data_IF_433257178041
#
_entry.id   IF_433257178041
#
_cell.length_a   1.000
_cell.length_b   1.000
_cell.length_c   1.000
_cell.angle_alpha   90.00
_cell.angle_beta   90.00
_cell.angle_gamma   90.00
#
_symmetry.space_group_name_H-M   'P 1'
#
loop_
_entity.id
_entity.type
_entity.pdbx_description
1 polymer ?
#
# COMPACT_ATOMS: atom_id res chain seq x y z
N UNK A 1 -39.01 -11.87 32.90
CA UNK A 1 -38.57 -12.11 31.07
C UNK A 1 -38.75 -10.31 30.54
N UNK A 2 -38.08 -10.28 30.55
CA UNK A 2 -38.18 -8.34 29.55
C UNK A 2 -37.19 -8.40 28.56
N UNK A 3 -38.30 -8.77 27.43
CA UNK A 3 -37.42 -8.92 26.26
C UNK A 3 -37.00 -7.40 25.57
N UNK A 4 -35.82 -7.38 25.45
CA UNK A 4 -34.86 -6.30 24.92
C UNK A 4 -35.20 -6.11 23.36
N UNK A 5 -35.97 -5.27 22.65
CA UNK A 5 -36.36 -5.17 21.89
C UNK A 5 -34.95 -5.41 20.73
N UNK A 6 -34.66 -6.08 20.14
CA UNK A 6 -33.52 -6.07 18.81
C UNK A 6 -33.97 -4.80 17.98
N UNK A 7 -33.06 -3.67 17.67
CA UNK A 7 -33.62 -2.29 17.23
C UNK A 7 -32.93 -2.59 16.04
N UNK A 8 -33.75 -2.89 15.27
CA UNK A 8 -33.42 -3.54 13.60
C UNK A 8 -31.94 -2.64 12.74
N UNK A 9 -31.32 -3.12 12.88
CA UNK A 9 -30.08 -2.51 12.19
C UNK A 9 -31.10 -2.10 10.58
N UNK A 10 -31.07 -1.00 10.47
CA UNK A 10 -31.40 -0.73 8.74
C UNK A 10 -29.95 -0.86 8.14
N UNK A 11 -30.30 -1.62 7.23
CA UNK A 11 -29.31 -1.85 6.35
C UNK A 11 -28.72 -0.89 5.75
N UNK A 12 -27.91 -0.19 6.29
CA UNK A 12 -27.22 0.88 5.38
C UNK A 12 -26.28 0.17 4.41
N UNK A 13 -27.39 -0.22 3.13
CA UNK A 13 -26.52 -0.50 2.00
C UNK A 13 -25.70 0.38 0.83
N UNK A 14 -24.57 0.33 1.23
CA UNK A 14 -23.81 1.07 0.27
C UNK A 14 -23.98 2.73 0.78
N UNK A 15 -22.51 3.57 1.54
CA UNK A 15 -22.63 5.10 0.60
C UNK A 15 -21.26 5.38 0.06
N UNK A 16 -21.87 6.50 -0.51
CA UNK A 16 -19.89 7.19 -0.74
C UNK A 16 -19.69 8.45 -0.06
N UNK A 17 -18.75 8.47 0.23
CA UNK A 17 -18.88 9.83 1.29
C UNK A 17 -17.51 11.03 0.53
N UNK A 18 -17.47 11.71 0.16
CA UNK A 18 -16.56 12.63 -0.03
C UNK A 18 -15.99 13.75 0.79
N UNK A 19 -14.71 13.58 1.19
CA UNK A 19 -14.09 14.72 1.93
C UNK A 19 -13.33 15.81 1.65
N UNK A 20 -13.84 16.90 1.89
CA UNK A 20 -13.76 18.33 1.19
C UNK A 20 -12.37 18.98 1.87
N UNK A 21 -11.38 18.01 3.07
CA UNK A 21 -10.67 18.98 3.71
C UNK A 21 -9.31 17.80 3.28
N UNK A 22 -9.54 16.62 2.81
CA UNK A 22 -8.37 15.97 2.44
C UNK A 22 -8.70 15.39 0.79
N UNK A 23 -9.18 15.52 0.04
CA UNK A 23 -9.72 15.08 -1.41
C UNK A 23 -9.62 13.94 -1.23
N UNK A 24 -10.02 12.90 -0.38
CA UNK A 24 -10.32 11.99 -0.33
C UNK A 24 -11.38 11.71 -0.58
N UNK A 25 -11.55 10.42 -1.40
CA UNK A 25 -13.12 9.76 -1.98
C UNK A 25 -13.00 8.24 -0.79
N UNK A 26 -13.56 8.28 -0.04
CA UNK A 26 -14.22 6.87 0.56
C UNK A 26 -15.58 6.34 0.05
N UNK A 27 -15.42 4.82 -0.23
CA UNK A 27 -16.12 4.06 -1.04
C UNK A 27 -16.72 3.01 0.01
N UNK A 28 -17.56 2.82 0.89
CA UNK A 28 -18.28 1.45 2.10
C UNK A 28 -18.71 0.91 1.19
N UNK A 29 -18.68 -0.36 1.06
CA UNK A 29 -19.31 -1.45 0.56
C UNK A 29 -19.68 -2.63 2.07
N UNK A 30 -20.39 -2.75 2.45
CA UNK A 30 -20.51 -3.62 3.73
C UNK A 30 -19.77 -3.27 4.87
N UNK A 31 -19.01 -4.19 5.16
CA UNK A 31 -17.94 -3.95 5.79
C UNK A 31 -16.71 -3.50 5.37
N UNK A 32 -16.65 -3.26 4.43
CA UNK A 32 -15.38 -2.53 3.78
C UNK A 32 -15.36 -1.28 3.27
N UNK A 33 -14.34 -0.37 3.91
CA UNK A 33 -14.02 0.91 2.99
C UNK A 33 -12.86 1.27 2.33
N UNK A 34 -13.04 1.02 0.69
CA UNK A 34 -11.79 2.02 -0.32
C UNK A 34 -11.87 3.51 -0.01
N UNK A 35 -10.31 4.06 0.59
CA UNK A 35 -9.90 5.25 0.42
C UNK A 35 -9.21 5.77 -0.47
N UNK A 36 -9.24 6.24 -1.39
CA UNK A 36 -8.83 6.56 -2.96
C UNK A 36 -8.01 8.04 -1.74
N UNK A 37 -6.89 8.08 -1.69
CA UNK A 37 -6.16 9.49 -1.04
C UNK A 37 -5.32 10.13 -2.79
N UNK A 38 -5.85 10.96 -3.17
CA UNK A 38 -4.91 11.79 -3.66
C UNK A 38 -3.66 12.13 -3.69
N UNK A 39 -3.40 12.34 -2.56
CA UNK A 39 -1.69 12.38 -1.54
C UNK A 39 -2.03 12.80 -0.13
N UNK A 40 -1.26 11.74 0.87
CA UNK A 40 -1.70 12.19 2.49
C UNK A 40 -1.19 13.65 2.72
N UNK A 41 -1.17 13.97 3.76
CA UNK A 41 -0.60 15.54 4.02
C UNK A 41 0.46 15.90 3.92
N UNK A 42 1.35 14.72 3.66
CA UNK A 42 2.60 15.39 3.60
C UNK A 42 2.48 15.65 1.94
N UNK A 43 3.51 16.65 1.66
CA UNK A 43 4.48 16.99 0.73
C UNK A 43 5.41 16.05 -0.12
N UNK A 44 4.56 15.37 -1.48
CA UNK A 44 5.45 14.45 -1.86
C UNK A 44 5.03 13.06 -2.12
N UNK A 45 3.47 12.91 -1.33
CA UNK A 45 2.87 12.03 -1.22
C UNK A 45 2.25 10.90 -2.71
N UNK A 46 2.46 10.05 -3.26
CA UNK A 46 1.49 9.98 -4.53
C UNK A 46 0.05 9.51 -4.20
N UNK A 47 -1.31 8.90 -5.38
CA UNK A 47 -2.21 8.55 -4.86
C UNK A 47 -2.25 6.93 -4.50
N UNK A 48 -2.48 7.01 -3.34
CA UNK A 48 -3.45 5.35 -2.76
C UNK A 48 -4.44 4.90 -2.51
N UNK A 49 -4.72 3.64 -2.73
CA UNK A 49 -5.85 3.31 -2.31
C UNK A 49 -5.68 2.53 -0.93
N UNK A 50 -6.37 2.85 0.05
CA UNK A 50 -6.16 2.02 1.34
C UNK A 50 -7.47 1.11 1.83
N UNK A 51 -7.88 0.18 1.99
CA UNK A 51 -8.93 -1.02 2.16
C UNK A 51 -9.21 -1.17 3.48
N UNK A 52 -9.78 -0.84 4.51
CA UNK A 52 -10.13 -0.82 6.18
C UNK A 52 -11.10 -1.26 6.14
N UNK A 53 -11.58 -2.47 7.37
CA UNK A 53 -12.67 -2.65 7.46
C UNK A 53 -13.27 -1.80 8.39
N UNK A 54 -14.56 -1.17 7.90
CA UNK A 54 -15.66 -0.24 8.65
C UNK A 54 -15.62 -0.45 9.56
N UNK A 55 -15.90 -1.19 10.37
CA UNK A 55 -16.02 -1.68 12.07
C UNK A 55 -15.06 -2.12 12.73
N UNK A 56 -14.25 -2.47 12.56
CA UNK A 56 -13.13 -3.31 13.09
C UNK A 56 -11.77 -2.59 12.62
N UNK A 57 -10.85 -2.06 13.49
CA UNK A 57 -10.23 -0.90 13.51
C UNK A 57 -8.60 -2.04 13.97
N UNK A 58 -8.77 -2.80 14.27
CA UNK A 58 -7.94 -3.97 14.62
C UNK A 58 -7.59 -4.68 13.56
N UNK A 59 -9.23 -5.45 12.60
CA UNK A 59 -8.41 -5.70 11.15
C UNK A 59 -7.29 -4.96 10.00
N UNK A 60 -6.73 -6.09 9.27
CA UNK A 60 -5.70 -5.55 8.57
C UNK A 60 -6.09 -4.58 7.67
N UNK A 61 -5.17 -3.30 7.45
CA UNK A 61 -5.31 -2.79 6.48
C UNK A 61 -4.14 -2.95 4.56
N UNK A 62 -5.29 -2.97 3.98
CA UNK A 62 -4.61 -3.32 2.57
C UNK A 62 -3.91 -1.98 2.08
N UNK A 63 -3.11 -1.60 1.37
CA UNK A 63 -2.52 -0.23 1.26
C UNK A 63 -1.48 -0.98 -0.54
N UNK A 64 -2.26 0.08 -1.48
CA UNK A 64 -1.69 -0.08 -2.92
C UNK A 64 -1.61 1.16 -3.36
N UNK A 65 -0.29 1.08 -4.07
CA UNK A 65 -0.31 2.25 -4.99
C UNK A 65 1.00 2.59 -5.65
N UNK A 66 0.74 3.58 -6.87
CA UNK A 66 2.50 4.13 -6.89
C UNK A 66 2.62 4.81 -5.51
N UNK A 67 4.00 4.36 -5.58
CA UNK A 67 4.49 5.24 -4.39
C UNK A 67 5.90 6.14 -4.49
N UNK A 68 6.35 6.02 -5.73
CA UNK A 68 7.83 6.55 -6.15
C UNK A 68 7.62 6.65 -7.86
N UNK A 69 8.63 7.13 -8.10
CA UNK A 69 9.01 7.18 -9.74
C UNK A 69 10.37 7.17 -9.51
N UNK A 70 11.38 6.61 -10.06
CA UNK A 70 12.81 6.83 -10.38
C UNK A 70 12.98 6.65 -11.87
N UNK A 71 13.82 7.76 -12.15
CA UNK A 71 14.64 7.42 -13.37
C UNK A 71 15.90 6.78 -12.82
N UNK A 72 16.54 5.82 -13.87
CA UNK A 72 17.63 4.76 -13.78
C UNK A 72 18.72 4.53 -14.86
N UNK A 73 19.66 4.42 -14.62
CA UNK A 73 20.90 4.07 -16.02
C UNK A 73 21.02 2.40 -15.45
N UNK A 74 20.65 1.77 -16.32
CA UNK A 74 20.77 0.36 -16.52
C UNK A 74 22.15 0.16 -16.70
N UNK A 75 22.49 0.17 -15.76
CA UNK A 75 24.43 -0.32 -16.12
C UNK A 75 24.89 -1.60 -16.57
N UNK A 76 24.09 -2.53 -16.29
CA UNK A 76 24.20 -3.59 -16.84
C UNK A 76 23.52 -4.50 -17.51
N UNK A 77 22.44 -3.59 -18.38
CA UNK A 77 21.57 -3.95 -19.78
C UNK A 77 20.80 -5.21 -19.07
N UNK A 78 20.57 -5.63 -18.06
CA UNK A 78 19.59 -6.28 -17.75
C UNK A 78 17.84 -6.31 -17.95
N UNK A 79 17.24 -4.67 -17.84
CA UNK A 79 16.29 -4.22 -17.79
C UNK A 79 15.27 -4.52 -16.84
N UNK A 80 16.24 -4.84 -15.51
CA UNK A 80 15.81 -4.77 -14.35
C UNK A 80 15.93 -3.58 -13.09
N UNK A 81 14.69 -3.17 -12.61
CA UNK A 81 15.28 -1.78 -11.52
C UNK A 81 15.81 -2.55 -10.50
N UNK A 82 17.50 -1.77 -10.74
CA UNK A 82 17.99 -1.86 -8.78
C UNK A 82 17.58 -0.44 -7.99
N UNK A 83 17.46 -0.04 -6.60
CA UNK A 83 17.47 0.97 -6.43
C UNK A 83 18.69 1.84 -6.45
N UNK A 84 20.36 1.02 -6.26
CA UNK A 84 21.53 1.19 -6.84
C UNK A 84 21.35 2.18 -8.29
N UNK A 85 20.81 1.78 -8.77
CA UNK A 85 20.63 2.19 -10.50
C UNK A 85 19.97 3.84 -10.51
N UNK A 86 19.39 3.91 -9.45
CA UNK A 86 18.07 5.37 -9.55
C UNK A 86 19.45 6.43 -9.92
N UNK A 87 18.69 7.36 -10.57
CA UNK A 87 19.80 8.53 -11.09
C UNK A 87 18.93 9.67 -10.56
N UNK A 88 17.39 9.55 -10.41
CA UNK A 88 16.51 11.17 -10.00
C UNK A 88 15.26 10.29 -9.28
N UNK A 89 15.14 11.00 -8.65
CA UNK A 89 13.50 10.81 -8.36
C UNK A 89 12.46 11.75 -8.48
N UNK A 90 11.02 11.21 -9.07
CA UNK A 90 10.39 12.04 -9.48
C UNK A 90 9.11 12.31 -8.75
N UNK A 91 9.51 13.57 -7.78
CA UNK A 91 8.04 13.95 -6.61
C UNK A 91 7.63 14.69 -7.52
N UNK A 92 5.89 15.13 -6.92
CA UNK A 92 5.41 15.61 -6.73
C UNK A 92 5.73 17.17 -6.49
N UNK A 93 6.06 18.26 -7.70
CA UNK A 93 6.92 19.37 -7.26
C UNK A 93 6.70 20.69 -6.72
N UNK A 94 7.36 20.44 -5.47
CA UNK A 94 6.52 21.48 -3.87
C UNK A 94 6.81 22.90 -4.26
N UNK A 95 7.10 23.83 -5.53
CA UNK A 95 6.48 25.27 -5.01
C UNK A 95 5.03 25.66 -4.10
N UNK A 96 4.23 24.57 -4.19
CA UNK A 96 3.05 25.07 -3.50
C UNK A 96 1.66 24.15 -3.30
N UNK A 97 2.42 23.15 -2.19
CA UNK A 97 1.57 22.33 -1.52
C UNK A 97 1.07 21.54 -3.47
N UNK A 98 0.68 20.04 -3.60
CA UNK A 98 0.09 19.16 -4.35
C UNK A 98 -0.97 19.96 -4.79
N UNK A 99 -1.75 20.76 -5.66
CA UNK A 99 -3.02 21.53 -5.93
C UNK A 99 -3.29 19.63 -6.90
N UNK A 100 -3.61 18.88 -6.40
CA UNK A 100 -4.19 17.90 -7.31
C UNK A 100 -5.84 18.44 -7.52
N UNK A 101 -5.73 19.13 -8.93
CA UNK A 101 -6.90 19.29 -9.85
C UNK A 101 -7.92 18.09 -10.14
N UNK A 102 -8.10 18.34 -8.84
CA UNK A 102 -9.59 16.65 -8.96
C UNK A 102 -10.69 17.35 -9.50
N UNK A 103 -11.28 16.24 -10.61
CA UNK A 103 -12.64 16.62 -11.44
C UNK A 103 -13.46 16.55 -9.77
N UNK A 104 -14.64 16.97 -10.38
CA UNK A 104 -15.96 16.57 -9.31
C UNK A 104 -15.95 15.30 -9.19
N UNK A 105 -16.17 14.58 -8.00
CA UNK A 105 -16.82 13.08 -8.06
C UNK A 105 -17.50 12.90 -8.69
N UNK A 106 -17.51 12.16 -9.77
CA UNK A 106 -19.20 11.88 -10.97
C UNK A 106 -19.51 10.57 -10.30
N UNK A 107 -20.67 10.40 -10.48
CA UNK A 107 -21.28 9.26 -9.72
C UNK A 107 -22.75 8.82 -11.14
N UNK A 108 -22.18 7.39 -10.98
CA UNK A 108 -22.63 6.75 -12.54
C UNK A 108 -23.05 5.36 -11.80
N UNK A 109 -23.99 4.46 -13.21
CA UNK A 109 -24.24 3.56 -13.53
C UNK A 109 -24.02 2.79 -14.57
N UNK A 110 -23.24 1.98 -14.48
CA UNK A 110 -23.32 0.93 -15.80
C UNK A 110 -23.01 -0.34 -15.60
N UNK A 111 -23.75 -1.22 -17.01
CA UNK A 111 -23.65 -3.02 -17.30
C UNK A 111 -22.21 -3.15 -16.53
N UNK A 112 -21.34 -2.53 -16.66
CA UNK A 112 -19.76 -3.47 -16.31
C UNK A 112 -19.46 -3.17 -14.82
N UNK A 113 -19.78 -2.50 -14.40
CA UNK A 113 -19.24 -2.09 -12.89
C UNK A 113 -20.32 -1.35 -11.77
N UNK A 114 -21.73 -1.39 -12.51
CA UNK A 114 -22.74 -1.06 -12.03
C UNK A 114 -22.67 0.08 -11.54
N UNK A 115 -23.15 0.59 -10.16
CA UNK A 115 -22.68 2.05 -9.81
C UNK A 115 -21.13 2.03 -9.12
N UNK A 116 -20.83 3.68 -9.79
CA UNK A 116 -19.49 3.89 -9.93
C UNK A 116 -18.98 5.52 -9.31
N UNK A 117 -18.26 5.59 -8.59
CA UNK A 117 -17.79 7.10 -8.12
C UNK A 117 -16.23 7.15 -9.59
N UNK A 118 -16.21 8.15 -10.01
CA UNK A 118 -15.10 8.56 -10.63
C UNK A 118 -14.45 10.00 -10.66
N UNK A 119 -13.30 9.47 -10.72
CA UNK A 119 -12.51 11.25 -10.41
C UNK A 119 -11.09 11.24 -11.28
N UNK A 120 -10.78 12.47 -11.46
CA UNK A 120 -9.79 12.11 -12.04
C UNK A 120 -9.12 13.28 -11.57
N UNK A 121 -7.56 13.21 -11.56
CA UNK A 121 -6.45 13.80 -10.48
C UNK A 121 -5.43 14.39 -11.86
N UNK A 122 -4.94 15.33 -11.61
CA UNK A 122 -4.11 15.75 -12.26
C UNK A 122 -2.63 16.77 -11.56
N UNK A 123 -1.09 16.52 -11.95
CA UNK A 123 -0.24 16.60 -11.43
C UNK A 123 0.68 17.58 -11.79
N UNK A 124 1.69 18.31 -11.89
CA UNK A 124 2.57 18.45 -12.53
C UNK A 124 4.31 17.85 -11.27
N UNK A 125 4.89 17.08 -11.99
CA UNK A 125 6.04 16.55 -11.61
C UNK A 125 7.57 17.59 -11.69
N UNK A 126 7.95 16.77 -10.59
CA UNK A 126 9.53 17.55 -10.75
C UNK A 126 10.27 16.24 -10.20
N UNK A 127 11.98 16.60 -10.77
CA UNK A 127 13.29 15.66 -10.39
C UNK A 127 13.97 15.92 -9.30
N UNK A 128 14.72 15.30 -8.77
CA UNK A 128 15.31 15.45 -7.72
C UNK A 128 16.38 14.53 -7.64
N UNK A 129 17.73 15.09 -7.32
CA UNK A 129 18.58 14.07 -7.69
C UNK A 129 18.83 13.06 -6.32
N UNK A 130 18.25 13.79 -4.72
CA UNK A 130 18.27 13.13 -3.32
C UNK A 130 16.60 13.10 -2.95
N UNK A 131 16.35 11.94 -2.12
CA UNK A 131 14.99 12.44 -1.64
C UNK A 131 14.54 13.58 -1.01
N UNK A 132 16.45 13.82 -0.26
CA UNK A 132 16.90 15.04 1.07
C UNK A 132 16.84 16.44 -0.32
N UNK A 133 16.70 16.95 -1.24
CA UNK A 133 17.07 17.76 -1.61
C UNK A 133 15.87 18.57 -1.57
N UNK A 134 15.92 19.88 -0.85
CA UNK A 134 14.94 21.10 -0.80
C UNK A 134 13.80 21.39 -1.97
N UNK A 135 14.69 21.76 -3.27
CA UNK A 135 14.42 22.17 -4.40
C UNK A 135 14.46 20.90 -5.80
N UNK A 136 13.92 20.87 -6.50
CA UNK A 136 13.95 19.67 -8.19
C UNK A 136 15.28 20.63 -8.98
N UNK A 137 15.58 19.67 -9.20
CA UNK A 137 16.73 19.72 -10.68
C UNK A 137 15.78 20.60 -11.69
N UNK A 138 14.57 19.74 -11.94
CA UNK A 138 13.81 20.16 -13.26
C UNK A 138 12.41 20.30 -12.38
N UNK A 139 11.78 21.35 -12.72
CA UNK A 139 10.16 21.98 -11.80
C UNK A 139 9.48 21.29 -12.15
N UNK A 140 9.52 20.97 -14.14
CA UNK A 140 8.60 20.75 -14.72
C UNK A 140 8.71 19.80 -15.84
N UNK A 141 9.33 18.57 -15.07
CA UNK A 141 9.71 17.33 -15.81
C UNK A 141 8.61 16.53 -16.35
N UNK A 142 7.54 16.78 -15.66
CA UNK A 142 6.39 15.64 -16.31
C UNK A 142 4.86 16.29 -16.05
N UNK A 143 3.83 15.87 -17.19
CA UNK A 143 2.46 16.04 -16.43
C UNK A 143 1.89 14.47 -15.86
N UNK A 144 1.40 14.20 -15.27
CA UNK A 144 0.87 12.89 -14.62
C UNK A 144 -0.58 13.45 -14.22
N UNK A 145 -1.68 12.42 -15.14
CA UNK A 145 -3.01 12.47 -14.81
C UNK A 145 -3.00 11.03 -14.30
N UNK A 146 -4.41 10.83 -13.21
CA UNK A 146 -4.76 9.60 -12.69
C UNK A 146 -6.41 9.95 -13.12
N UNK A 147 -6.92 8.72 -13.20
CA UNK A 147 -7.79 8.28 -13.31
C UNK A 147 -8.46 7.01 -12.30
N UNK A 148 -9.09 7.30 -11.36
CA UNK A 148 -9.84 6.53 -9.93
C UNK A 148 -11.21 5.96 -10.67
N UNK A 149 -11.47 4.90 -10.96
CA UNK A 149 -13.22 4.38 -10.97
C UNK A 149 -13.37 3.37 -9.99
N UNK A 150 -13.66 3.64 -8.93
CA UNK A 150 -14.68 2.15 -8.10
C UNK A 150 -15.89 1.78 -8.17
N UNK A 151 -16.11 0.72 -8.56
CA UNK A 151 -17.22 -0.09 -8.77
C UNK A 151 -17.66 -0.85 -7.68
N UNK A 152 -19.45 -0.89 -8.06
CA UNK A 152 -19.82 -2.13 -6.93
C UNK A 152 -20.41 -3.45 -7.51
N UNK A 153 -20.18 -3.71 -8.60
CA UNK A 153 -20.32 -5.20 -9.12
C UNK A 153 -19.66 -6.03 -8.89
N UNK A 154 -20.04 -7.24 -8.52
CA UNK A 154 -18.98 -8.70 -9.01
C UNK A 154 -18.34 -8.13 -10.25
N UNK A 155 -17.60 -8.24 -10.77
CA UNK A 155 -16.66 -8.22 -12.14
C UNK A 155 -16.41 -9.94 -12.35
N UNK A 156 -17.31 -10.39 -12.96
CA UNK A 156 -16.46 -11.86 -13.63
C UNK A 156 -15.18 -11.41 -14.53
N UNK A 157 -14.30 -11.29 -13.59
CA UNK A 157 -13.00 -10.95 -14.85
C UNK A 157 -12.60 -12.57 -15.59
N UNK A 158 -12.74 -12.34 -17.31
CA UNK A 158 -11.74 -13.71 -17.90
C UNK A 158 -10.46 -12.74 -17.84
N UNK A 159 -9.83 -13.67 -17.47
CA UNK A 159 -8.03 -13.90 -18.05
C UNK A 159 -7.82 -15.23 -18.59
N UNK A 160 -6.37 -15.60 -19.10
CA UNK A 160 -5.83 -16.38 -19.92
C UNK A 160 -6.44 -17.95 -19.31
N UNK A 161 -7.18 -18.30 -18.10
CA UNK A 161 -6.82 -18.93 -17.44
C UNK A 161 -8.36 -19.47 -17.04
N UNK A 162 -8.83 -18.47 -17.34
CA UNK A 162 -11.20 -18.92 -17.04
C UNK A 162 -11.56 -17.58 -16.22
N UNK A 163 -13.04 -17.92 -16.04
CA UNK A 163 -13.54 -16.69 -15.64
C UNK A 163 -13.45 -17.11 -14.22
N UNK A 164 -12.93 -15.78 -13.66
CA UNK A 164 -12.66 -15.79 -11.83
C UNK A 164 -14.70 -14.69 -11.57
N UNK A 165 -14.73 -15.32 -10.60
CA UNK A 165 -15.41 -14.30 -10.14
C UNK A 165 -15.33 -13.91 -8.86
N UNK A 166 -15.45 -11.95 -8.90
CA UNK A 166 -14.94 -11.85 -7.40
C UNK A 166 -16.41 -11.24 -6.48
N UNK A 167 -16.78 -12.27 -6.11
CA UNK A 167 -18.14 -12.13 -5.37
C UNK A 167 -17.95 -10.99 -4.24
N UNK A 168 -18.68 -10.03 -3.84
CA UNK A 168 -18.32 -9.02 -2.82
C UNK A 168 -17.48 -8.25 -2.66
N UNK A 169 -16.80 -7.68 -3.87
CA UNK A 169 -15.46 -7.04 -4.13
C UNK A 169 -15.98 -5.97 -4.42
N UNK A 170 -15.21 -4.68 -3.90
CA UNK A 170 -15.03 -2.98 -4.18
C UNK A 170 -13.36 -3.67 -5.51
N UNK A 171 -14.46 -3.42 -6.63
CA UNK A 171 -13.05 -3.30 -7.77
C UNK A 171 -12.62 -1.83 -8.24
N UNK A 172 -11.91 -1.30 -7.68
CA UNK A 172 -10.87 -0.12 -8.13
C UNK A 172 -9.88 -0.16 -9.24
N UNK A 173 -10.36 0.30 -10.18
CA UNK A 173 -9.27 0.71 -11.26
C UNK A 173 -8.86 2.35 -11.47
N UNK A 174 -7.63 1.94 -11.24
CA UNK A 174 -6.63 3.59 -11.52
C UNK A 174 -6.19 3.33 -12.59
N UNK A 175 -6.24 4.47 -13.84
CA UNK A 175 -5.53 4.77 -15.04
C UNK A 175 -4.32 5.82 -14.70
N UNK A 176 -3.47 5.91 -15.08
CA UNK A 176 -1.92 6.50 -14.88
C UNK A 176 -1.65 7.08 -16.41
N UNK A 177 -1.20 8.48 -16.68
CA UNK A 177 -0.94 8.62 -17.72
C UNK A 177 0.42 9.71 -17.23
N UNK A 178 1.56 9.19 -17.67
CA UNK A 178 3.00 9.90 -17.93
C UNK A 178 3.25 11.00 -18.84
N UNK A 179 2.90 12.10 -18.93
CA UNK A 179 3.27 12.55 -20.40
C UNK A 179 4.84 12.89 -19.88
N UNK A 180 5.99 13.13 -20.53
CA UNK A 180 7.20 13.61 -20.50
C UNK A 180 7.38 14.95 -20.88
N UNK A 181 7.83 15.70 -20.13
CA UNK A 181 8.06 17.09 -21.26
C UNK A 181 9.03 17.58 -21.16
N UNK A 182 10.06 16.99 -20.19
CA UNK A 182 11.90 17.79 -20.50
C UNK A 182 12.43 15.83 -21.04
N UNK A 183 13.49 15.57 -21.79
CA UNK A 183 13.88 14.81 -21.46
C UNK A 183 15.43 14.93 -20.59
N UNK A 184 15.84 13.87 -19.97
CA UNK A 184 17.10 13.72 -19.14
C UNK A 184 17.94 12.64 -19.43
N UNK A 185 18.93 12.48 -19.04
CA UNK A 185 20.03 11.69 -19.31
C UNK A 185 19.79 10.13 -18.32
N UNK A 186 19.13 9.69 -18.60
CA UNK A 186 18.32 8.68 -17.83
C UNK A 186 18.22 7.25 -18.82
N UNK A 187 18.34 6.12 -18.73
CA UNK A 187 18.40 5.09 -19.65
C UNK A 187 16.84 4.10 -19.95
N UNK A 188 16.15 4.52 -18.54
CA UNK A 188 14.53 4.31 -18.34
C UNK A 188 13.85 4.87 -16.85
N UNK A 189 12.42 4.75 -16.93
CA UNK A 189 11.73 5.24 -16.04
C UNK A 189 10.97 4.05 -15.36
N UNK A 190 11.25 4.23 -14.13
CA UNK A 190 10.15 2.91 -13.27
C UNK A 190 9.16 3.58 -12.40
N UNK A 191 8.37 2.76 -12.15
CA UNK A 191 6.91 2.89 -11.12
C UNK A 191 7.14 2.31 -10.22
N UNK A 192 7.62 2.61 -9.20
CA UNK A 192 7.48 1.71 -7.77
C UNK A 192 6.15 1.61 -7.07
N UNK A 193 5.48 0.19 -6.72
CA UNK A 193 4.21 0.46 -6.57
C UNK A 193 4.48 -0.32 -5.24
N UNK A 194 4.03 0.21 -4.17
CA UNK A 194 3.40 -1.01 -2.99
C UNK A 194 2.14 -1.69 -3.33
N UNK A 195 2.51 -3.11 -2.74
CA UNK A 195 1.70 -4.09 -2.39
C UNK A 195 1.39 -4.06 -0.83
N UNK A 196 0.75 -3.90 -0.21
CA UNK A 196 0.90 -4.31 1.77
C UNK A 196 -0.87 -4.94 1.47
N UNK A 197 -0.95 -6.15 2.86
CA UNK A 197 -1.53 -6.99 3.04
C UNK A 197 -1.77 -6.62 4.44
N UNK A 198 -1.18 -5.58 4.98
CA UNK A 198 -1.80 -5.31 6.44
C UNK A 198 -1.16 -6.08 7.50
N UNK A 199 -0.15 -7.54 7.16
CA UNK A 199 0.03 -8.22 8.05
C UNK A 199 -0.80 -9.26 7.94
N UNK A 200 -2.06 -9.36 7.06
CA UNK A 200 -2.28 -10.57 7.26
C UNK A 200 -2.25 -11.07 5.79
N UNK A 201 -1.21 -10.80 4.85
CA UNK A 201 -0.75 -11.63 3.61
C UNK A 201 0.73 -12.51 4.06
N UNK A 202 0.67 -13.61 4.07
CA UNK A 202 1.58 -14.05 4.36
C UNK A 202 2.51 -14.21 2.49
N UNK A 203 1.47 -14.21 1.61
CA UNK A 203 2.56 -14.96 0.41
C UNK A 203 1.68 -14.44 -0.29
N UNK A 204 2.55 -13.53 -1.24
CA UNK A 204 2.52 -13.04 -3.08
C UNK A 204 2.50 -14.24 -3.65
N UNK A 205 1.55 -14.47 -4.38
CA UNK A 205 1.00 -15.08 -5.55
C UNK A 205 1.23 -14.50 -6.74
N UNK A 206 2.39 -14.65 -7.31
CA UNK A 206 2.57 -13.59 -8.74
C UNK A 206 2.13 -14.61 -10.04
N UNK A 207 1.15 -14.34 -10.58
CA UNK A 207 1.33 -14.85 -11.65
C UNK A 207 1.70 -14.56 -13.11
N UNK A 208 2.90 -15.01 -13.48
CA UNK A 208 3.57 -14.68 -14.51
C UNK A 208 2.69 -15.21 -16.13
N UNK A 209 1.86 -14.50 -16.48
CA UNK A 209 1.23 -14.88 -17.69
C UNK A 209 2.61 -15.15 -18.94
N UNK A 210 2.36 -16.04 -19.88
CA UNK A 210 3.80 -15.90 -20.52
C UNK A 210 2.87 -16.77 -21.75
N UNK A 211 1.88 -16.11 -22.51
CA UNK A 211 1.48 -16.52 -23.32
C UNK A 211 1.35 -18.30 -23.95
N UNK A 212 1.89 -18.86 -22.84
CA UNK A 212 2.02 -20.34 -23.19
C UNK A 212 0.64 -20.83 -22.49
N UNK A 213 -0.23 -21.99 -23.09
CA UNK A 213 -1.38 -23.03 -22.05
C UNK A 213 -1.50 -23.07 -20.85
N UNK A 214 -0.64 -22.66 -20.06
CA UNK A 214 -0.12 -22.97 -18.07
C UNK A 214 0.81 -21.36 -17.96
N UNK A 215 0.04 -21.09 -16.85
CA UNK A 215 0.63 -19.55 -16.35
C UNK A 215 2.07 -20.33 -15.24
N UNK A 216 2.97 -19.72 -15.37
CA UNK A 216 4.02 -19.77 -14.64
C UNK A 216 3.09 -18.87 -12.79
N UNK A 217 4.02 -19.56 -11.85
CA UNK A 217 3.21 -19.08 -10.45
C UNK A 217 4.36 -19.05 -9.90
N UNK A 218 4.94 -17.79 -9.22
CA UNK A 218 6.09 -17.68 -8.41
C UNK A 218 5.15 -17.15 -7.04
N UNK A 219 5.98 -17.46 -6.22
CA UNK A 219 5.31 -17.40 -4.62
C UNK A 219 6.48 -16.59 -4.03
N UNK A 220 6.17 -15.75 -3.65
CA UNK A 220 7.13 -14.76 -2.69
C UNK A 220 6.31 -14.60 -1.09
N UNK A 221 7.24 -14.62 -0.26
CA UNK A 221 7.24 -14.59 1.14
C UNK A 221 6.66 -13.03 1.48
N UNK A 222 5.61 -13.01 2.09
CA UNK A 222 5.79 -11.69 2.37
C UNK A 222 6.32 -10.88 3.67
N UNK A 223 6.69 -12.23 4.14
CA UNK A 223 7.67 -12.24 5.76
C UNK A 223 9.33 -12.09 5.17
N UNK A 224 9.31 -12.28 3.96
CA UNK A 224 10.80 -12.24 4.13
C UNK A 224 11.16 -10.45 4.03
N UNK A 225 12.56 -10.16 4.48
CA UNK A 225 12.77 -8.81 3.37
C UNK A 225 14.15 -8.60 3.33
N UNK A 226 14.01 -8.43 1.96
CA UNK A 226 15.21 -8.36 0.88
C UNK A 226 15.80 -7.20 0.62
N UNK A 227 15.28 -5.79 1.94
CA UNK A 227 16.14 -4.89 2.05
C UNK A 227 17.30 -5.06 2.77
N UNK A 228 18.80 -4.71 2.67
CA UNK A 228 19.64 -4.61 3.10
C UNK A 228 20.46 -3.57 3.17
N UNK A 229 20.50 -2.44 4.31
CA UNK A 229 21.23 -1.06 4.23
C UNK A 229 20.97 -0.16 3.25
N UNK A 230 19.86 0.25 3.07
CA UNK A 230 18.68 0.72 1.88
C UNK A 230 18.94 0.17 0.34
N UNK A 231 19.59 -1.22 0.01
CA UNK A 231 19.79 -1.62 -1.16
C UNK A 231 18.66 -2.81 -0.86
N UNK A 232 18.24 -2.86 -2.32
CA UNK A 232 16.75 -3.87 -2.46
C UNK A 232 17.79 -5.14 -3.31
N UNK A 233 17.23 -6.44 -2.69
CA UNK A 233 17.30 -8.03 -3.96
C UNK A 233 16.26 -8.12 -4.69
N UNK A 234 16.03 -7.02 -6.02
CA UNK A 234 15.54 -7.55 -6.58
C UNK A 234 15.71 -8.63 -7.60
N UNK A 235 13.92 -9.52 -7.44
CA UNK A 235 14.08 -10.65 -8.23
C UNK A 235 13.32 -9.84 -10.01
N UNK A 236 14.29 -10.03 -11.30
CA UNK A 236 13.02 -10.33 -12.13
C UNK A 236 11.93 -11.59 -12.74
N UNK A 237 10.89 -11.11 -12.87
CA UNK A 237 10.11 -11.79 -13.27
C UNK A 237 10.23 -12.49 -14.56
N UNK A 238 9.83 -13.67 -14.83
CA UNK A 238 10.87 -14.24 -16.07
C UNK A 238 10.07 -13.95 -17.45
N UNK A 239 8.87 -13.31 -17.90
CA UNK A 239 8.74 -12.94 -18.98
C UNK A 239 8.34 -11.24 -18.28
N UNK A 240 8.90 -10.23 -18.63
CA UNK A 240 9.02 -8.92 -18.26
C UNK A 240 8.15 -7.94 -19.55
N UNK A 241 8.30 -8.72 -20.87
CA UNK A 241 7.85 -7.94 -21.98
C UNK A 241 6.09 -8.11 -22.13
N UNK A 242 5.69 -8.93 -21.04
CA UNK A 242 4.15 -8.82 -21.55
C UNK A 242 3.58 -7.52 -20.68
N UNK A 243 2.51 -7.04 -20.86
CA UNK A 243 1.38 -5.74 -20.97
C UNK A 243 0.41 -6.10 -19.53
N UNK A 244 0.86 -7.14 -19.35
CA UNK A 244 -0.07 -7.48 -17.88
C UNK A 244 0.64 -8.68 -16.64
N UNK A 245 0.70 -8.08 -15.39
CA UNK A 245 0.62 -8.96 -14.45
C UNK A 245 -0.40 -9.04 -13.52
N UNK A 246 -0.41 -10.23 -12.79
CA UNK A 246 -1.52 -10.71 -11.43
C UNK A 246 -0.41 -10.65 -10.43
N UNK A 247 -1.03 -10.05 -9.61
CA UNK A 247 -0.31 -10.45 -8.11
C UNK A 247 -1.32 -10.91 -7.35
N UNK A 248 -1.27 -12.04 -6.34
CA UNK A 248 -2.69 -12.62 -5.64
C UNK A 248 -1.86 -11.95 -4.36
N UNK A 249 -2.83 -11.27 -3.42
CA UNK A 249 -2.68 -11.54 -2.02
C UNK A 249 -3.17 -12.86 -1.01
N UNK A 250 -2.30 -13.26 0.14
CA UNK A 250 -2.72 -14.88 0.00
C UNK A 250 -2.19 -15.53 1.57
N UNK A 251 -3.00 -16.05 2.15
CA UNK A 251 -2.76 -16.27 3.34
C UNK A 251 -1.42 -17.84 3.13
N UNK A 252 -1.14 -18.51 4.70
CA UNK A 252 -0.11 -19.34 4.32
C UNK A 252 -0.73 -20.87 3.72
N UNK A 253 -1.93 -20.73 3.78
CA UNK A 253 -2.83 -21.55 3.39
C UNK A 253 -3.40 -21.35 1.77
N UNK A 254 -2.74 -20.31 1.64
CA UNK A 254 -2.68 -20.17 -0.22
C UNK A 254 -4.12 -19.50 -0.21
N UNK A 255 -5.02 -19.59 0.34
CA UNK A 255 -6.38 -18.60 0.74
C UNK A 255 -6.47 -17.07 0.00
N UNK A 256 -6.55 -16.67 -1.42
CA UNK A 256 -6.74 -15.47 -1.61
C UNK A 256 -7.77 -14.42 -0.84
N UNK A 257 -7.13 -13.30 -1.21
CA UNK A 257 -7.58 -12.37 0.22
C UNK A 257 -7.96 -11.12 -0.74
N UNK A 258 -7.07 -10.52 -1.41
CA UNK A 258 -6.93 -9.71 -3.09
C UNK A 258 -6.40 -9.96 -4.47
N UNK A 259 -6.59 -9.26 -5.12
CA UNK A 259 -6.43 -9.51 -6.32
C UNK A 259 -5.68 -7.89 -6.87
N UNK A 260 -4.33 -7.88 -7.32
CA UNK A 260 -4.03 -6.81 -8.03
C UNK A 260 -3.21 -6.78 -9.09
N UNK A 261 -3.77 -6.23 -10.57
CA UNK A 261 -3.44 -6.46 -11.51
C UNK A 261 -3.04 -5.43 -12.05
N UNK A 262 -1.60 -5.34 -12.60
CA UNK A 262 -0.87 -4.22 -13.36
C UNK A 262 -1.18 -4.40 -14.73
N UNK A 263 -1.42 -3.33 -15.35
CA UNK A 263 -1.21 -3.84 -17.31
C UNK A 263 -0.81 -2.42 -17.46
N UNK A 264 0.69 -2.49 -18.34
CA UNK A 264 1.24 -1.08 -19.04
C UNK A 264 1.11 -1.62 -20.46
N UNK A 265 0.43 -0.75 -21.02
CA UNK A 265 0.58 -0.26 -22.50
C UNK A 265 1.73 0.85 -22.73
N UNK A 266 2.72 1.29 -22.62
CA UNK A 266 3.21 2.21 -22.77
C UNK A 266 3.73 1.79 -24.42
N UNK A 267 3.03 3.51 -24.89
CA UNK A 267 3.12 3.97 -26.32
C UNK A 267 4.24 5.48 -26.59
N UNK A 268 4.81 5.13 -27.88
CA UNK A 268 5.19 6.51 -28.05
C UNK A 268 4.23 6.49 -29.02
N UNK A 269 3.79 8.03 -28.88
CA UNK A 269 2.95 8.76 -30.10
C UNK A 269 3.82 9.43 -31.22
N UNK A 270 4.23 9.48 -32.33
CA UNK A 270 4.77 9.65 -33.73
C UNK A 270 3.81 10.51 -34.06
N UNK A 271 3.84 11.66 -34.92
CA UNK A 271 3.24 11.78 -35.82
C UNK A 271 2.10 10.92 -37.55
N UNK A 272 2.89 9.65 -36.87
CA UNK A 272 2.34 8.74 -37.98
C UNK A 272 2.58 7.58 -37.47
N UNK A 273 2.24 7.24 -36.03
CA UNK A 273 2.36 6.17 -35.68
C UNK A 273 2.21 5.27 -34.31
N UNK A 274 1.86 4.76 -33.45
CA UNK A 274 1.90 3.82 -32.00
C UNK A 274 3.43 3.02 -32.04
N UNK A 275 4.17 3.23 -31.35
CA UNK A 275 5.27 2.29 -30.98
C UNK A 275 4.78 1.74 -29.41
N UNK A 276 5.25 0.35 -29.21
CA UNK A 276 5.12 -0.43 -27.73
C UNK A 276 6.80 -0.32 -27.28
N UNK A 277 6.97 0.28 -25.84
CA UNK A 277 8.26 -0.22 -25.19
C UNK A 277 8.20 -0.88 -24.66
N UNK A 278 9.33 -1.45 -24.55
CA UNK A 278 9.57 -2.62 -23.84
C UNK A 278 9.30 -2.28 -22.14
N UNK A 279 8.87 -3.08 -21.22
CA UNK A 279 8.32 -3.16 -20.17
C UNK A 279 9.45 -4.15 -19.61
N UNK A 280 10.26 -3.69 -18.40
CA UNK A 280 10.62 -4.40 -17.23
C UNK A 280 9.94 -4.57 -16.42
N UNK A 281 9.62 -5.82 -15.93
CA UNK A 281 8.64 -5.97 -14.08
C UNK A 281 9.72 -6.68 -13.18
N UNK A 282 10.00 -6.48 -12.02
CA UNK A 282 10.93 -7.03 -10.86
C UNK A 282 10.14 -6.49 -9.87
N UNK A 283 10.08 -7.33 -8.73
CA UNK A 283 9.91 -7.36 -7.52
C UNK A 283 10.51 -7.68 -6.14
N UNK A 284 10.49 -7.13 -5.29
CA UNK A 284 11.12 -7.16 -3.71
C UNK A 284 10.59 -7.41 -2.70
N UNK A 285 10.49 -8.25 -1.38
CA UNK A 285 10.06 -8.29 -0.43
C UNK A 285 10.39 -7.52 0.49
N UNK A 286 9.58 -6.72 1.54
CA UNK A 286 9.82 -5.90 2.16
C UNK A 286 10.00 -6.25 4.00
N UNK A 287 9.45 -7.67 4.06
CA UNK A 287 9.33 -8.66 5.91
C UNK A 287 7.64 -8.13 5.96
N UNK A 288 7.17 -7.03 4.99
CA UNK A 288 5.50 -7.01 5.21
C UNK A 288 4.70 -6.77 4.46
N UNK A 289 5.07 -7.09 3.14
CA UNK A 289 4.95 -6.37 2.01
C UNK A 289 5.54 -6.57 0.58
N UNK A 290 5.23 -6.34 -0.44
CA UNK A 290 5.64 -6.77 -1.73
C UNK A 290 6.12 -5.26 -2.25
N UNK A 291 7.04 -5.12 -3.06
CA UNK A 291 7.41 -3.83 -3.79
C UNK A 291 7.45 -4.23 -5.42
N UNK A 292 6.47 -3.76 -6.27
CA UNK A 292 6.70 -4.34 -7.55
C UNK A 292 6.96 -3.08 -8.50
N UNK A 293 8.26 -3.29 -9.37
CA UNK A 293 8.41 -2.45 -10.42
C UNK A 293 8.07 -2.65 -11.49
N UNK A 294 7.57 -1.40 -12.50
CA UNK A 294 7.13 -1.50 -13.59
C UNK A 294 8.35 -0.78 -14.45
N UNK A 295 9.40 -0.67 -14.91
CA UNK A 295 10.84 -0.15 -15.49
C UNK A 295 10.46 -0.05 -16.88
N UNK A 296 10.56 1.21 -17.76
CA UNK A 296 10.57 1.53 -19.16
C UNK A 296 11.72 2.05 -20.03
N UNK A 297 11.77 1.76 -20.74
CA UNK A 297 13.05 1.95 -21.49
C UNK A 297 12.70 3.09 -22.78
N UNK A 298 12.09 3.83 -22.73
CA UNK A 298 11.95 5.18 -23.65
C UNK A 298 12.99 5.60 -24.50
N UNK A 299 12.36 5.68 -25.91
CA UNK A 299 13.88 5.07 -27.27
C UNK A 299 13.85 6.89 -28.16
N UNK A 300 13.76 7.81 -27.24
CA UNK A 300 13.84 9.12 -27.60
C UNK A 300 13.03 10.07 -28.57
N UNK A 301 11.69 9.93 -27.69
CA UNK A 301 11.05 11.36 -27.99
C UNK A 301 10.20 11.79 -26.25
N UNK A 302 9.24 12.94 -26.53
CA UNK A 302 8.63 12.81 -25.84
C UNK A 302 7.52 12.52 -25.87
N UNK A 303 7.43 11.20 -24.87
CA UNK A 303 6.76 9.86 -24.25
C UNK A 303 5.50 9.84 -23.22
N UNK A 304 4.54 9.30 -23.55
CA UNK A 304 3.41 9.27 -22.52
C UNK A 304 3.46 7.66 -22.28
N UNK A 305 3.45 7.50 -20.96
CA UNK A 305 3.27 6.42 -20.60
C UNK A 305 2.08 6.03 -19.79
N UNK A 306 0.98 5.31 -20.32
CA UNK A 306 -0.14 4.94 -19.97
C UNK A 306 -0.22 3.63 -19.24
N UNK A 307 -0.72 3.51 -17.77
CA UNK A 307 -0.42 2.26 -16.97
C UNK A 307 -2.02 2.56 -16.34
N UNK A 308 -2.52 0.96 -16.44
CA UNK A 308 -3.38 0.95 -15.51
C UNK A 308 -3.54 -0.50 -14.50
N UNK A 309 -4.15 -0.11 -13.46
CA UNK A 309 -3.83 -0.72 -11.92
C UNK A 309 -5.22 -0.93 -11.73
N UNK A 310 -5.80 -2.54 -12.07
CA UNK A 310 -6.84 -3.00 -10.99
C UNK A 310 -6.71 -3.54 -9.85
N UNK A 311 -7.62 -2.94 -8.86
CA UNK A 311 -7.33 -3.78 -7.14
C UNK A 311 -8.61 -3.89 -6.71
N UNK A 312 -9.18 -5.70 -6.69
CA UNK A 312 -10.25 -6.08 -6.28
C UNK A 312 -9.66 -7.30 -4.86
N UNK A 313 -10.10 -6.62 -4.02
CA UNK A 313 -10.33 -7.33 -2.17
C UNK A 313 -11.89 -8.12 -2.22
N UNK A 314 -11.36 -9.20 -1.62
CA UNK A 314 -12.49 -10.70 -0.67
C UNK A 314 -12.31 -9.76 0.09
N UNK A 315 -13.28 -9.57 0.80
CA UNK A 315 -14.01 -9.04 2.32
C UNK A 315 -13.83 -10.48 3.21
N UNK A 316 -13.82 -11.57 2.92
CA UNK A 316 -13.79 -12.89 3.35
C UNK A 316 -12.49 -12.80 4.15
N UNK A 317 -11.57 -11.89 3.30
CA UNK A 317 -9.87 -12.31 3.55
C UNK A 317 -10.04 -11.26 4.62
N UNK A 318 -10.39 -10.05 5.12
CA UNK A 318 -10.67 -9.24 5.88
C UNK A 318 -10.50 -10.02 7.83
N UNK A 319 -10.99 -11.37 7.43
CA UNK A 319 -10.88 -11.80 9.02
C UNK A 319 -9.91 -11.72 9.85
N UNK A 320 -10.17 -10.90 10.32
CA UNK A 320 -9.09 -11.03 12.09
C UNK A 320 -8.46 -12.46 12.33
N UNK A 321 -7.82 -13.35 12.10
CA UNK A 321 -7.62 -13.73 14.05
C UNK A 321 -7.10 -13.33 14.69
N UNK A 322 -7.46 -12.52 15.51
CA UNK A 322 -6.55 -12.33 16.68
C UNK A 322 -5.32 -12.69 17.24
N UNK A 323 -5.03 -13.78 16.10
CA UNK A 323 -3.95 -14.50 16.22
C UNK A 323 -2.85 -14.20 15.34
N UNK A 324 -3.35 -13.20 14.11
CA UNK A 324 -2.29 -12.69 13.71
C UNK A 324 -1.87 -10.86 14.18
N UNK A 325 -2.93 -10.57 14.36
CA UNK A 325 -3.04 -9.24 14.77
C UNK A 325 -1.70 -9.54 16.48
N UNK A 326 -1.81 -10.68 17.38
CA UNK A 326 -1.04 -11.08 18.24
C UNK A 326 0.33 -11.05 17.52
N UNK A 327 0.76 -12.20 16.42
CA UNK A 327 1.49 -12.02 16.10
C UNK A 327 2.67 -11.10 15.87
N UNK A 328 2.03 -10.30 14.72
CA UNK A 328 2.69 -9.36 14.37
C UNK A 328 3.18 -7.83 15.67
N UNK A 329 2.08 -7.51 16.57
CA UNK A 329 2.72 -7.23 17.48
C UNK A 329 2.83 -7.53 18.80
N UNK A 330 3.41 -9.06 19.09
CA UNK A 330 3.89 -9.85 19.93
C UNK A 330 5.16 -9.21 20.52
N UNK A 331 6.25 -9.00 19.68
CA UNK A 331 7.49 -8.48 20.17
C UNK A 331 6.75 -6.46 21.16
N UNK A 332 5.92 -6.10 20.34
CA UNK A 332 5.43 -4.65 20.92
C UNK A 332 4.81 -5.22 22.51
N UNK A 333 3.93 -6.01 22.13
CA UNK A 333 3.45 -6.32 23.72
C UNK A 333 3.92 -6.70 24.71
N UNK A 334 4.77 -7.51 24.31
CA UNK A 334 6.13 -8.15 25.26
C UNK A 334 6.24 -7.70 25.63
N UNK A 335 7.29 -6.27 24.96
CA UNK A 335 7.66 -4.93 25.99
C UNK A 335 7.17 -4.33 26.68
N UNK A 336 5.90 -4.36 26.70
CA UNK A 336 4.79 -3.44 26.99
C UNK A 336 4.01 -4.49 28.60
N UNK A 337 4.16 -5.08 28.28
CA UNK A 337 3.58 -5.81 29.72
C UNK A 337 4.91 -6.09 30.29
N UNK A 338 6.37 -6.76 29.42
CA UNK A 338 7.39 -6.95 30.49
C UNK A 338 7.24 -5.67 31.22
N UNK A 339 7.89 -4.60 30.24
CA UNK A 339 7.82 -3.33 31.22
C UNK A 339 6.80 -3.09 32.55
N UNK A 340 5.41 -3.40 32.25
CA UNK A 340 4.51 -2.85 33.50
C UNK A 340 4.82 -3.78 34.79
N UNK A 341 5.28 -5.09 34.21
CA UNK A 341 5.40 -6.41 35.30
C UNK A 341 6.73 -5.78 36.13
N UNK A 342 7.77 -5.03 35.29
CA UNK A 342 8.84 -4.74 36.17
C UNK A 342 8.76 -3.49 37.13
N UNK A 343 7.88 -2.49 36.20
CA UNK A 343 7.30 -1.64 37.17
C UNK A 343 6.67 -2.05 39.00
N UNK A 344 5.62 -2.64 38.53
CA UNK A 344 4.58 -3.26 39.42
C UNK A 344 5.66 -4.20 40.38
N UNK A 345 6.73 -4.99 39.94
CA UNK A 345 7.11 -6.01 40.83
C UNK A 345 8.64 -5.27 41.44
N UNK A 346 8.83 -3.33 41.50
CA UNK A 346 9.86 -2.56 41.93
C UNK A 346 8.85 -1.56 43.03
N UNK A 347 7.44 -1.45 42.46
CA UNK A 347 6.88 -0.57 43.31
C UNK A 347 6.44 -1.86 44.50
N UNK A 348 6.39 -3.22 44.56
CA UNK A 348 6.08 -4.19 45.45
C UNK A 348 6.91 -4.43 46.22
N UNK A 349 8.42 -4.10 45.53
CA UNK A 349 10.11 -4.47 46.11
C UNK A 349 9.83 -2.78 47.30
N UNK A 350 9.36 -1.65 46.64
CA UNK A 350 10.12 -0.61 47.23
C UNK A 350 8.43 -0.20 48.88
N UNK A 351 7.32 -1.31 48.90
CA UNK A 351 6.07 -1.30 49.61
C UNK A 351 7.20 -2.42 50.67
N UNK A 352 7.34 -3.32 50.30
CA UNK A 352 8.15 -4.35 51.69
C UNK A 352 9.21 -3.86 51.88
N UNK A 353 10.31 -3.44 51.21
CA UNK A 353 11.42 -2.58 51.81
C UNK A 353 10.99 -1.28 53.03
N UNK A 354 10.14 -0.45 52.69
CA UNK A 354 9.58 0.11 53.47
C UNK A 354 8.74 0.01 54.42
N UNK A 355 7.45 -0.85 54.55
CA UNK A 355 7.20 -1.93 55.54
C UNK A 355 8.24 -2.83 56.94
N UNK A 356 9.24 -3.01 56.15
CA UNK A 356 10.48 -3.58 56.60
C UNK A 356 11.03 -2.79 57.66
N UNK A 357 11.36 -0.85 57.24
CA UNK A 357 11.91 -0.03 57.70
C UNK A 357 10.64 0.50 58.84
N UNK A 358 9.72 0.51 58.63
CA UNK A 358 8.48 0.76 59.82
C UNK A 358 8.69 -0.02 60.84
N UNK A 359 8.83 -1.23 60.72
CA UNK A 359 9.08 -2.09 61.72
C UNK A 359 10.94 -2.37 62.63
N UNK A 360 11.60 -1.11 61.85
CA UNK A 360 12.72 -1.26 62.69
C UNK A 360 12.61 0.00 63.78
N UNK A 361 11.74 0.87 63.37
CA UNK A 361 11.73 2.20 64.03
C UNK A 361 11.03 1.98 65.22
N UNK A 362 9.51 0.88 65.46
CA UNK A 362 8.54 0.54 66.32
C UNK A 362 9.44 -0.32 67.62
N UNK A 363 10.45 -0.97 67.45
CA UNK A 363 11.31 -1.30 68.36
C UNK A 363 12.68 -0.66 68.85
N UNK A 364 12.70 0.57 68.50
CA UNK A 364 13.75 1.17 69.09
C UNK A 364 13.11 2.56 70.33
N UNK A 365 12.00 2.13 70.32
CA UNK A 365 10.73 3.28 71.27
C UNK A 365 10.43 2.39 72.59
N UNK A 366 10.31 1.47 72.79
CA UNK A 366 9.96 0.36 74.18
C UNK A 366 10.72 -0.11 75.14
N UNK A 367 12.58 0.37 75.11
CA UNK A 367 12.94 -0.06 75.91
C UNK A 367 14.05 1.05 76.85
N UNK A 368 13.13 1.47 77.45
CA UNK A 368 13.89 2.32 78.71
C UNK A 368 13.54 2.01 79.75
N UNK A 369 13.86 1.51 80.50
CA UNK A 369 13.60 0.87 82.06
C UNK A 369 13.71 2.31 83.08
N UNK A 370 12.74 2.46 83.63
CA UNK A 370 12.00 3.39 84.93
C UNK A 370 13.21 2.93 86.00
N UNK A 371 13.65 4.05 86.31
CA UNK A 371 14.12 3.95 87.77
C UNK A 371 13.63 3.95 88.43
N UNK A 372 13.24 2.90 89.65
CA UNK A 372 12.24 3.84 90.55
C UNK A 372 13.51 3.94 91.69
N UNK A 373 13.44 4.88 92.44
CA UNK A 373 13.49 5.11 93.92
C UNK A 373 12.29 5.31 94.58
#
# INVERSE_FOLDING_TARGET
>A
MISIPVAGVEQEEHFLEYSEYNFAVNFISGNLTATVTPATIAPRDWPRIIFKHTTDILSPTFDVGISTIYLFNDTNDDKVFSLSEATHIAYLSSLYNVTWNATAVEFGNDTLGGEYAWLRANAVIGLFDSPEDEYPMIDEWANVTFWFRISQKTVTRSNSYGNYAVQGMVDVRINFELEVLQQVNASGIVLEQILSGGGSTDLFMIREDVGLSTPQLTIADSRDDETVNGDNFTHPMRETLLPCQDFLFAKEDQTVQAHYRICSEPYISYDYGIAQVPMGISYYTTGNGLVAHSAYFPAESNETISHEIIVGIDESGFTPRFRDWLKDNLPMVMIVAGSIAAVISIALLVLILRKHRGWGKKRSATDLPEKKN
#
